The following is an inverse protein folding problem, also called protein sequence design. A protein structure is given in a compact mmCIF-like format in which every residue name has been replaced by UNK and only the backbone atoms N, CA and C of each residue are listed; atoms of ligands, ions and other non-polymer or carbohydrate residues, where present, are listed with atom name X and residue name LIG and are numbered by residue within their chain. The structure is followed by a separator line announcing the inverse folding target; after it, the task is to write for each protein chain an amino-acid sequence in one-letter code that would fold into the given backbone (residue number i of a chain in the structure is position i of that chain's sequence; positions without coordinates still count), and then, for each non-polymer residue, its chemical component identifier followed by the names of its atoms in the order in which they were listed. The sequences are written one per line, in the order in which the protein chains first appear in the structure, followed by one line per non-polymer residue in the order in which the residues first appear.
data_IF_782708819658
#
_entry.id   IF_782708819658
#
_cell.length_a   1.000
_cell.length_b   1.000
_cell.length_c   1.000
_cell.angle_alpha   90.00
_cell.angle_beta   90.00
_cell.angle_gamma   90.00
#
_symmetry.space_group_name_H-M   'P 1'
#
loop_
_entity.id
_entity.type
_entity.pdbx_description
1 polymer ?
#
# COMPACT_ATOMS: atom_id res chain seq x y z
N UNK A 1 4.32 -16.08 16.85
CA UNK A 1 5.63 -14.85 16.13
C UNK A 1 4.83 -14.60 14.75
N UNK A 2 5.14 -13.88 14.28
CA UNK A 2 4.46 -13.55 12.68
C UNK A 2 5.22 -12.54 11.89
N UNK A 3 6.26 -13.27 11.05
CA UNK A 3 7.18 -13.00 9.85
C UNK A 3 6.11 -12.37 8.36
N UNK A 4 6.29 -11.40 8.05
CA UNK A 4 5.53 -10.93 6.42
C UNK A 4 7.39 -10.51 6.08
N UNK A 5 6.46 -11.19 4.78
CA UNK A 5 7.93 -11.27 3.59
C UNK A 5 7.29 -9.99 2.36
N UNK A 6 7.30 -8.78 2.84
CA UNK A 6 6.99 -7.86 1.63
C UNK A 6 7.99 -7.06 0.75
N UNK A 7 8.94 -7.05 0.97
CA UNK A 7 9.98 -5.94 0.99
C UNK A 7 10.73 -6.85 -0.19
N UNK A 8 10.85 -6.19 -1.73
CA UNK A 8 12.52 -6.64 -2.31
C UNK A 8 13.86 -5.69 -2.01
N UNK A 9 14.41 -6.31 -2.90
CA UNK A 9 15.90 -5.64 -2.85
C UNK A 9 15.59 -4.20 -2.94
N UNK A 10 15.76 -3.67 -2.07
CA UNK A 10 15.76 -1.99 -2.02
C UNK A 10 14.87 -1.03 -1.98
N UNK A 11 13.97 -2.10 -1.36
CA UNK A 11 12.80 -1.72 -0.88
C UNK A 11 13.22 -1.30 0.95
N UNK A 12 12.53 -0.30 1.46
CA UNK A 12 12.19 0.18 2.39
C UNK A 12 11.26 0.24 3.54
N UNK A 13 11.30 0.06 5.16
CA UNK A 13 9.85 0.51 5.71
C UNK A 13 10.90 1.25 6.48
N UNK A 14 9.27 2.05 6.33
CA UNK A 14 9.38 3.67 6.35
C UNK A 14 8.42 3.96 8.06
N UNK A 15 6.94 2.87 7.76
CA UNK A 15 6.71 3.19 9.54
C UNK A 15 5.90 1.69 9.39
N UNK A 16 5.49 1.13 10.52
CA UNK A 16 5.21 0.10 11.12
C UNK A 16 3.85 0.64 12.16
N UNK A 17 2.36 0.78 12.03
CA UNK A 17 1.46 0.73 13.18
C UNK A 17 0.30 -0.40 13.39
N UNK A 18 -0.10 0.00 13.83
CA UNK A 18 -1.14 -1.24 14.14
C UNK A 18 -2.21 -1.60 12.87
N UNK A 19 -2.72 -0.39 12.25
CA UNK A 19 -3.66 -0.36 10.97
C UNK A 19 -2.71 -1.03 9.53
N UNK A 20 -1.82 -0.19 9.62
CA UNK A 20 -0.97 -1.13 7.95
C UNK A 20 0.46 -0.41 8.10
N UNK A 21 1.21 -1.02 7.22
CA UNK A 21 2.80 -0.82 6.75
C UNK A 21 2.98 0.32 5.66
N UNK A 22 4.35 1.19 5.73
CA UNK A 22 4.24 2.23 4.83
C UNK A 22 5.81 1.48 3.98
N UNK A 23 6.01 1.20 2.61
CA UNK A 23 7.16 0.75 2.36
C UNK A 23 7.29 1.43 1.10
N UNK A 24 8.97 1.88 1.52
CA UNK A 24 9.30 3.03 -0.19
C UNK A 24 9.69 1.90 -0.97
N UNK A 25 8.93 1.78 -2.04
CA UNK A 25 9.30 1.27 -3.48
C UNK A 25 10.65 1.96 -3.68
N UNK A 26 11.78 0.89 -4.51
CA UNK A 26 12.86 1.19 -5.44
C UNK A 26 12.81 2.66 -6.14
N UNK A 27 11.60 2.96 -6.68
CA UNK A 27 11.68 3.82 -7.55
C UNK A 27 10.89 4.92 -6.95
N UNK A 28 10.87 4.94 -5.18
CA UNK A 28 10.41 6.04 -4.52
C UNK A 28 9.61 6.09 -4.23
N UNK A 29 8.26 5.29 -4.78
CA UNK A 29 7.22 5.23 -4.39
C UNK A 29 6.81 5.13 -2.67
N UNK A 30 5.59 4.75 -1.95
CA UNK A 30 5.49 4.80 -0.71
C UNK A 30 4.07 4.24 -1.01
N UNK A 31 4.34 2.57 -1.43
CA UNK A 31 3.02 1.73 -0.89
C UNK A 31 2.49 1.76 0.75
N UNK A 32 1.53 2.19 1.14
CA UNK A 32 0.58 2.16 2.62
C UNK A 32 -0.25 1.20 2.07
N UNK A 33 0.20 -0.02 2.72
CA UNK A 33 -0.66 -1.32 2.66
C UNK A 33 -1.28 -1.25 4.37
N UNK A 34 -2.59 -1.37 3.99
CA UNK A 34 -3.59 -1.58 5.40
C UNK A 34 -3.71 -3.38 5.51
N UNK A 35 -3.53 -3.52 7.28
CA UNK A 35 -3.72 -4.97 7.88
C UNK A 35 -5.36 -5.17 7.82
N UNK A 36 -5.90 -5.89 7.41
CA UNK A 36 -6.74 -7.22 7.90
C UNK A 36 -6.66 -7.62 8.99
N UNK A 37 -6.96 -7.68 10.00
CA UNK A 37 -7.02 -8.48 11.51
C UNK A 37 -8.24 -9.78 11.37
N UNK A 38 -8.25 -10.56 11.09
CA UNK A 38 -9.11 -11.43 11.65
C UNK A 38 -9.11 -12.22 13.49
N UNK A 39 -9.81 -13.03 13.90
CA UNK A 39 -10.03 -14.14 14.95
C UNK A 39 -8.65 -14.19 15.10
N UNK A 40 -8.28 -15.30 14.22
CA UNK A 40 -6.99 -15.88 13.93
C UNK A 40 -5.76 -15.48 12.99
N UNK A 41 -6.00 -14.62 12.25
CA UNK A 41 -4.79 -14.51 10.77
C UNK A 41 -4.51 -12.74 10.97
N UNK A 42 -3.74 -12.75 10.61
CA UNK A 42 -2.76 -11.03 10.04
C UNK A 42 -2.90 -11.21 8.58
N UNK A 43 -3.73 -10.39 7.66
CA UNK A 43 -3.52 -10.43 6.01
C UNK A 43 -3.09 -9.12 5.88
N UNK A 44 -2.55 -8.69 4.82
CA UNK A 44 -2.01 -7.41 4.08
C UNK A 44 -3.19 -7.18 3.07
N UNK A 45 -3.68 -6.13 3.28
CA UNK A 45 -4.80 -5.87 2.28
C UNK A 45 -4.08 -5.17 0.86
N UNK A 46 -3.65 -5.47 -0.05
CA UNK A 46 -3.26 -5.34 -1.71
C UNK A 46 -4.09 -4.80 -2.07
N UNK A 47 -5.30 -5.01 -2.31
CA UNK A 47 -6.23 -4.22 -2.57
C UNK A 47 -6.75 -3.27 -3.05
N UNK A 48 -6.90 -3.13 -1.56
CA UNK A 48 -6.99 -1.38 -1.14
C UNK A 48 -6.21 -0.60 -0.64
N UNK A 49 -4.58 -0.76 -0.98
CA UNK A 49 -3.25 -0.19 -0.86
C UNK A 49 -3.77 1.06 -1.71
N UNK A 50 -2.52 2.11 -0.81
CA UNK A 50 -2.63 3.33 -1.41
C UNK A 50 -1.16 3.50 -2.01
N UNK A 51 -0.94 4.14 -2.96
CA UNK A 51 0.15 4.66 -3.44
C UNK A 51 0.45 6.09 -3.60
N UNK A 52 2.04 6.67 -2.63
CA UNK A 52 1.86 7.68 -2.61
C UNK A 52 3.00 7.73 -3.55
N UNK A 53 2.93 8.59 -4.36
CA UNK A 53 3.89 8.87 -5.60
C UNK A 53 4.03 10.90 -6.27
N UNK A 54 5.03 10.65 -7.09
CA UNK A 54 5.49 12.43 -7.80
C UNK A 54 4.27 12.65 -8.25
N UNK A 55 3.77 14.32 -8.03
CA UNK A 55 2.42 14.67 -8.60
C UNK A 55 2.06 16.21 -8.38
N UNK A 56 0.67 16.42 -9.00
CA UNK A 56 0.20 17.59 -8.71
C UNK A 56 -1.02 18.03 -7.30
N UNK A 57 -0.86 17.11 -6.57
CA UNK A 57 -1.89 16.86 -5.90
C UNK A 57 -2.93 16.03 -6.07
N UNK A 58 -2.77 15.33 -7.10
CA UNK A 58 -3.99 14.50 -7.40
C UNK A 58 -4.22 13.14 -7.12
N UNK A 59 -5.49 13.19 -7.23
CA UNK A 59 -5.70 11.17 -6.63
C UNK A 59 -6.07 10.76 -8.12
N UNK A 60 -5.48 9.37 -7.92
CA UNK A 60 -5.99 8.43 -9.07
C UNK A 60 -6.38 6.97 -8.65
N UNK A 61 -7.86 6.76 -8.50
CA UNK A 61 -8.49 5.97 -8.21
C UNK A 61 -8.60 4.84 -9.39
N UNK A 62 -8.38 3.62 -9.45
CA UNK A 62 -8.30 2.48 -9.93
C UNK A 62 -8.72 1.45 -9.71
N UNK A 63 -10.27 1.48 -10.12
CA UNK A 63 -10.65 0.11 -10.08
C UNK A 63 -10.63 -1.24 -10.50
N UNK A 64 -10.05 -2.22 -9.70
CA UNK A 64 -9.70 -3.61 -10.12
C UNK A 64 -9.97 -4.67 -11.40
N UNK A 65 -11.78 -3.85 -11.61
CA UNK A 65 -12.26 -4.67 -12.22
C UNK A 65 -13.48 -3.55 -13.50
N UNK A 66 -12.29 -2.79 -13.48
CA UNK A 66 -12.94 -1.15 -14.53
C UNK A 66 -11.92 -0.38 -15.20
N UNK A 67 -12.06 0.03 -16.76
CA UNK A 67 -11.38 0.96 -16.91
C UNK A 67 -11.33 2.07 -16.69
N UNK A 68 -11.94 2.11 -15.54
CA UNK A 68 -12.24 3.74 -15.64
C UNK A 68 -11.04 4.10 -13.91
N UNK A 69 -10.63 5.28 -14.37
CA UNK A 69 -9.58 5.86 -13.55
C UNK A 69 -10.45 7.47 -13.18
N UNK A 70 -10.74 7.16 -12.25
CA UNK A 70 -11.31 8.75 -11.29
C UNK A 70 -10.07 9.38 -11.08
N UNK A 71 -9.64 10.58 -11.76
CA UNK A 71 -8.80 12.03 -11.07
C UNK A 71 -9.78 12.84 -10.44
N UNK A 72 -9.13 13.15 -9.25
CA UNK A 72 -9.78 14.30 -8.58
C UNK A 72 -8.66 15.46 -8.16
N UNK A 73 -9.08 16.63 -7.78
CA UNK A 73 -8.16 17.87 -8.38
C UNK A 73 -8.27 18.49 -6.46
#
# INVERSE_FOLDING_TARGET
MVKVNILRKEDEVLNVTSEFVAVKRRNGEVDIIPFVKGVQDLRLDFENRMIIGYGKNTIHMIQPDSDVVITTF
#
